data_IF_894327329263
#
_entry.id   IF_894327329263
#
_cell.length_a   1.000
_cell.length_b   1.000
_cell.length_c   1.000
_cell.angle_alpha   90.00
_cell.angle_beta   90.00
_cell.angle_gamma   90.00
#
_symmetry.space_group_name_H-M   'P 1'
#
loop_
_entity.id
_entity.type
_entity.pdbx_description
1 polymer ?
#
# COMPACT_ATOMS: atom_id res chain seq x y z
N UNK A 1 -15.24 -13.59 2.84
CA UNK A 1 -14.65 -12.94 1.31
C UNK A 1 -12.78 -12.91 2.01
N UNK A 2 -12.31 -13.85 1.07
CA UNK A 2 -11.10 -13.57 1.82
C UNK A 2 -10.44 -12.89 0.62
N UNK A 3 -9.85 -11.72 1.30
CA UNK A 3 -9.34 -10.32 0.44
C UNK A 3 -8.27 -10.64 -0.07
N UNK A 4 -8.28 -10.61 -1.03
CA UNK A 4 -6.68 -10.78 -2.04
C UNK A 4 -5.85 -10.18 -1.35
N UNK A 5 -5.67 -8.70 -1.57
CA UNK A 5 -4.77 -7.92 -0.43
C UNK A 5 -4.41 -8.88 0.87
N UNK A 6 -5.09 -9.70 1.85
CA UNK A 6 -4.51 -10.25 3.17
C UNK A 6 -3.49 -10.86 2.93
N UNK A 7 -2.56 -11.18 1.49
CA UNK A 7 -2.35 -12.48 1.59
C UNK A 7 -0.77 -11.46 0.35
N UNK A 8 -1.07 -9.83 0.26
CA UNK A 8 0.15 -9.40 -0.64
C UNK A 8 0.66 -8.44 0.01
N UNK A 9 2.14 -8.56 -0.15
CA UNK A 9 2.90 -7.34 0.60
C UNK A 9 4.16 -6.84 -0.10
N UNK A 10 3.63 -5.79 -0.01
CA UNK A 10 4.10 -4.50 -0.56
C UNK A 10 5.50 -3.50 -0.29
N UNK A 11 6.59 -3.26 -1.09
CA UNK A 11 7.82 -2.46 -0.31
C UNK A 11 7.55 -1.19 -0.35
N UNK A 12 7.60 -0.16 0.18
CA UNK A 12 7.66 1.25 0.07
C UNK A 12 9.10 1.61 -0.89
N UNK A 13 9.03 1.82 -1.99
CA UNK A 13 10.44 2.03 -2.43
C UNK A 13 11.45 3.24 -2.20
N UNK A 14 10.97 4.11 -1.46
CA UNK A 14 11.86 5.32 -0.65
C UNK A 14 12.22 4.97 0.24
N UNK A 15 11.32 4.25 1.22
CA UNK A 15 12.13 3.37 2.60
C UNK A 15 12.68 2.19 2.57
N UNK A 16 12.37 1.67 1.54
CA UNK A 16 12.38 -0.18 1.54
C UNK A 16 11.49 -0.51 2.67
N UNK A 17 10.72 0.19 3.48
CA UNK A 17 9.76 -0.87 4.58
C UNK A 17 8.94 -1.82 3.78
N UNK A 18 8.13 -2.73 4.43
CA UNK A 18 7.48 -3.50 4.24
C UNK A 18 5.97 -3.01 5.04
N UNK A 19 4.97 -2.98 4.28
CA UNK A 19 3.66 -3.14 4.27
C UNK A 19 2.57 -4.09 3.70
N UNK A 20 2.33 -5.34 5.00
CA UNK A 20 1.01 -6.15 4.24
C UNK A 20 0.01 -5.83 4.02
N UNK A 21 -0.66 -6.25 3.12
CA UNK A 21 -1.81 -5.76 2.70
C UNK A 21 -2.54 -5.54 3.52
N UNK A 22 -3.15 -6.16 4.81
CA UNK A 22 -3.98 -5.77 5.64
C UNK A 22 -3.72 -4.90 6.37
N UNK A 23 -2.45 -4.12 6.81
CA UNK A 23 -1.88 -3.03 7.30
C UNK A 23 -2.16 -1.75 5.79
N UNK A 24 -2.13 -2.44 4.85
CA UNK A 24 -2.74 -1.46 3.66
C UNK A 24 -4.20 -0.74 3.93
N UNK A 25 -4.74 -1.63 3.78
CA UNK A 25 -6.22 -2.15 3.73
C UNK A 25 -6.90 -1.30 5.30
N UNK A 26 -6.21 -1.26 6.51
CA UNK A 26 -6.57 -0.47 7.99
C UNK A 26 -6.24 0.85 7.45
N UNK A 27 -4.94 1.19 6.98
CA UNK A 27 -4.88 2.84 6.26
C UNK A 27 -5.78 3.38 5.40
N UNK A 28 -5.97 2.45 4.41
CA UNK A 28 -7.16 3.09 3.79
C UNK A 28 -8.47 3.06 4.41
N UNK A 29 -9.15 2.42 5.04
CA UNK A 29 -10.27 2.17 5.51
C UNK A 29 -10.22 3.22 6.69
N UNK A 30 -9.34 3.44 7.30
CA UNK A 30 -9.45 5.09 8.27
C UNK A 30 -9.00 6.05 7.67
N UNK A 31 -8.73 6.00 6.11
CA UNK A 31 -8.33 7.53 5.69
C UNK A 31 -6.99 7.91 6.08
N UNK A 32 -5.87 7.06 6.97
CA UNK A 32 -4.88 7.87 7.49
C UNK A 32 -4.08 7.48 5.42
N UNK A 33 -3.99 6.81 4.76
CA UNK A 33 -4.06 7.12 3.11
C UNK A 33 -4.86 6.96 2.45
N UNK A 34 -4.48 7.50 1.22
CA UNK A 34 -5.18 7.49 -0.11
C UNK A 34 -4.63 7.02 -1.46
N UNK A 35 -5.04 5.95 -1.55
CA UNK A 35 -4.48 5.35 -3.48
C UNK A 35 -5.14 6.81 -4.27
N UNK A 36 -3.82 7.45 -4.80
CA UNK A 36 -3.64 8.22 -6.14
C UNK A 36 -3.34 7.53 -7.04
N UNK A 37 -2.77 6.03 -7.26
CA UNK A 37 -2.76 5.87 -8.77
C UNK A 37 -2.41 4.36 -8.48
N UNK A 38 -3.14 3.57 -9.42
CA UNK A 38 -3.40 2.11 -9.13
C UNK A 38 -2.74 1.55 -10.48
N UNK A 39 -2.07 0.38 -9.98
CA UNK A 39 -1.47 -0.36 -11.62
C UNK A 39 -1.38 -1.69 -10.72
N UNK A 40 -1.27 -2.62 -11.84
CA UNK A 40 -1.09 -4.07 -10.97
C UNK A 40 0.36 -4.65 -10.23
N UNK A 41 1.49 -3.85 -10.54
CA UNK A 41 2.42 -4.38 -9.14
C UNK A 41 3.00 -3.02 -8.95
N UNK A 42 2.55 -1.99 -9.01
CA UNK A 42 2.47 -0.50 -7.99
C UNK A 42 1.38 0.16 -7.81
N UNK A 43 0.93 0.87 -6.84
CA UNK A 43 0.44 1.42 -6.56
C UNK A 43 1.13 2.73 -5.81
N UNK A 44 0.40 4.08 -5.90
CA UNK A 44 1.08 5.67 -5.30
C UNK A 44 -0.45 5.86 -4.43
N UNK A 45 0.19 5.76 -3.27
CA UNK A 45 -0.36 6.36 -1.93
C UNK A 45 0.22 8.13 -1.43
N UNK A 46 -1.31 8.46 -1.12
CA UNK A 46 -0.36 9.78 0.01
C UNK A 46 -0.95 9.06 1.06
N UNK A 47 0.14 9.95 1.94
CA UNK A 47 -0.22 9.39 3.62
C UNK A 47 -1.14 11.10 4.22
N UNK A 48 -1.34 10.31 5.67
CA UNK A 48 -2.15 11.89 6.32
C UNK A 48 -1.02 13.27 6.51
N UNK A 49 0.54 12.91 6.37
CA UNK A 49 1.54 14.29 6.46
C UNK A 49 1.46 15.15 5.23
N UNK A 50 0.41 14.27 3.71
CA UNK A 50 0.67 14.84 2.58
C UNK A 50 2.11 14.01 1.46
N UNK A 51 2.65 13.08 2.36
CA UNK A 51 3.46 12.51 1.67
C UNK A 51 3.34 11.75 0.68
N UNK A 52 3.82 11.56 -0.62
CA UNK A 52 3.93 10.55 -1.47
C UNK A 52 4.58 9.25 -1.38
N UNK A 53 3.96 7.77 -1.08
CA UNK A 53 5.09 6.85 -1.15
C UNK A 53 4.52 6.20 -2.26
N UNK A 54 5.54 5.37 -2.63
CA UNK A 54 5.31 4.30 -3.51
C UNK A 54 5.38 2.49 -3.67
N UNK A 55 3.97 2.12 -3.34
CA UNK A 55 4.13 0.96 -3.17
C UNK A 55 4.38 -0.11 -4.31
N UNK A 56 5.08 -1.30 -4.38
CA UNK A 56 5.18 -2.33 -5.34
C UNK A 56 5.16 -3.54 -4.26
N UNK A 57 4.52 -4.50 -5.12
CA UNK A 57 3.82 -5.30 -5.13
C UNK A 57 5.16 -6.80 -4.46
N UNK A 58 5.66 -7.03 -4.07
CA UNK A 58 6.32 -8.33 -3.50
C UNK A 58 5.68 -9.34 -4.40
N UNK A 59 6.30 -9.74 -5.05
CA UNK A 59 5.71 -10.95 -5.54
C UNK A 59 6.75 -12.43 -4.74
N UNK A 60 6.35 -13.06 -4.21
CA UNK A 60 7.36 -14.66 -3.62
C UNK A 60 7.93 -15.04 -4.51
#
# INVERSE_FOLDING_TARGET
>A
MTNVAESREFRIEETGERVNGLELELHLLFGVWAVIERHDDRWVVATDDGERRTLVVVSE
#
